data_IF_719505320868
#
_entry.id   IF_719505320868
#
_cell.length_a   1.000
_cell.length_b   1.000
_cell.length_c   1.000
_cell.angle_alpha   90.00
_cell.angle_beta   90.00
_cell.angle_gamma   90.00
#
_symmetry.space_group_name_H-M   'P 1'
#
loop_
_entity.id
_entity.type
_entity.pdbx_description
1 polymer ?
#
# COMPACT_ATOMS: atom_id res chain seq x y z
N UNK A 1 -15.17 12.96 12.93
CA UNK A 1 -16.66 12.68 12.18
C UNK A 1 -16.22 11.16 11.00
N UNK A 2 -17.08 10.32 11.44
CA UNK A 2 -17.21 8.98 10.21
C UNK A 2 -17.20 9.95 9.17
N UNK A 3 -16.40 9.84 8.17
CA UNK A 3 -16.59 9.98 6.50
C UNK A 3 -18.01 9.58 6.19
N UNK A 4 -18.26 10.87 5.24
CA UNK A 4 -19.74 10.75 4.56
C UNK A 4 -19.90 9.75 3.33
N UNK A 5 -21.20 8.82 3.35
CA UNK A 5 -21.04 8.01 2.14
C UNK A 5 -20.76 8.61 0.66
N UNK A 6 -20.65 9.85 0.66
CA UNK A 6 -20.35 10.50 -0.51
C UNK A 6 -19.59 12.34 -0.10
N UNK A 7 -18.79 12.25 -0.38
CA UNK A 7 -17.51 13.21 -0.53
C UNK A 7 -17.30 13.63 -1.63
N UNK A 8 -18.14 14.94 -1.52
CA UNK A 8 -17.06 16.19 -3.08
C UNK A 8 -16.31 17.14 -2.78
N UNK A 9 -15.16 17.03 -3.37
CA UNK A 9 -14.41 17.75 -3.64
C UNK A 9 -14.99 18.98 -4.27
N UNK A 10 -14.39 20.30 -3.52
CA UNK A 10 -14.51 21.55 -4.14
C UNK A 10 -13.36 22.26 -4.75
N UNK A 11 -13.55 22.79 -5.80
CA UNK A 11 -12.05 22.81 -6.65
C UNK A 11 -11.29 24.22 -5.58
N UNK A 12 -10.20 24.33 -5.53
CA UNK A 12 -9.13 25.27 -4.68
C UNK A 12 -9.30 26.33 -5.62
N UNK A 13 -8.94 27.50 -5.34
CA UNK A 13 -8.60 28.64 -5.75
C UNK A 13 -7.48 28.64 -6.26
N UNK A 14 -6.28 27.92 -6.36
CA UNK A 14 -4.93 27.69 -6.63
C UNK A 14 -4.14 26.83 -4.87
N UNK A 15 -3.22 26.35 -5.04
CA UNK A 15 -2.15 25.79 -4.59
C UNK A 15 -1.78 26.63 -3.00
N UNK A 16 -2.14 26.31 -1.73
CA UNK A 16 -1.39 26.82 -0.62
C UNK A 16 -0.13 26.79 -0.59
N UNK A 17 0.10 27.45 0.50
CA UNK A 17 1.90 27.01 0.71
C UNK A 17 1.49 25.73 1.99
N UNK A 18 2.09 24.95 1.84
CA UNK A 18 1.65 23.53 2.31
C UNK A 18 3.16 23.07 2.57
N UNK A 19 3.34 22.44 3.86
CA UNK A 19 4.41 21.03 4.18
C UNK A 19 3.75 20.10 5.29
N UNK A 20 3.52 19.41 4.00
CA UNK A 20 2.55 18.34 4.35
C UNK A 20 2.80 16.70 5.03
N UNK A 21 3.15 16.18 6.04
CA UNK A 21 3.49 14.73 6.81
C UNK A 21 2.78 14.00 6.51
N UNK A 22 3.11 12.83 5.41
CA UNK A 22 2.63 11.44 4.97
C UNK A 22 3.17 10.85 6.02
N UNK A 23 1.88 9.76 6.85
CA UNK A 23 1.85 8.31 7.06
C UNK A 23 3.49 7.66 6.31
N UNK A 24 3.99 6.89 7.55
CA UNK A 24 5.17 5.89 7.20
C UNK A 24 4.61 5.18 6.03
N UNK A 25 5.25 3.89 5.02
CA UNK A 25 4.89 3.60 3.99
C UNK A 25 4.67 2.06 4.68
N UNK A 26 3.59 1.47 4.53
CA UNK A 26 3.00 0.10 4.69
C UNK A 26 3.28 -0.67 4.07
N UNK A 27 4.44 -0.44 3.41
CA UNK A 27 4.83 -1.77 2.83
C UNK A 27 6.42 -2.14 3.32
N UNK A 28 7.05 -1.08 4.06
CA UNK A 28 8.06 -0.72 4.80
C UNK A 28 7.56 -1.49 5.97
N UNK A 29 6.62 -0.93 6.82
CA UNK A 29 6.19 -1.56 7.93
C UNK A 29 5.99 -2.72 8.23
N UNK A 30 5.15 -3.34 7.28
CA UNK A 30 4.58 -4.56 7.31
C UNK A 30 5.87 -5.96 7.33
N UNK A 31 7.12 -5.36 6.60
CA UNK A 31 8.10 -5.96 6.27
C UNK A 31 8.99 -6.24 7.41
N UNK A 32 9.44 -4.58 7.86
CA UNK A 32 9.72 -4.59 9.14
C UNK A 32 9.17 -5.04 10.59
N UNK A 33 7.71 -5.23 10.69
CA UNK A 33 7.71 -5.75 11.35
C UNK A 33 7.70 -7.52 11.82
N UNK A 34 8.29 -8.27 10.15
CA UNK A 34 7.83 -9.88 10.23
C UNK A 34 9.94 -9.86 10.82
N UNK A 35 10.39 -8.80 10.02
CA UNK A 35 11.86 -9.03 10.08
C UNK A 35 12.46 -8.80 11.88
N UNK A 36 11.47 -7.65 12.76
CA UNK A 36 11.83 -7.25 13.78
C UNK A 36 11.41 -8.44 14.76
N UNK A 37 10.17 -9.47 14.53
CA UNK A 37 9.73 -10.45 15.50
C UNK A 37 10.97 -11.82 15.29
N UNK A 38 11.35 -11.74 13.89
CA UNK A 38 12.73 -13.18 13.93
C UNK A 38 13.90 -12.25 14.33
N UNK A 39 14.48 -11.07 14.75
CA UNK A 39 15.20 -10.55 14.80
C UNK A 39 15.95 -10.81 16.88
N UNK A 40 16.65 -11.06 16.87
CA UNK A 40 17.23 -11.21 18.58
C UNK A 40 16.78 -9.84 19.36
N UNK A 41 16.25 -9.86 20.46
CA UNK A 41 16.19 -8.67 21.56
C UNK A 41 15.02 -7.66 20.73
N UNK A 42 15.30 -6.51 21.29
CA UNK A 42 14.43 -5.66 20.77
C UNK A 42 14.77 -4.83 19.63
N UNK A 43 13.49 -4.39 19.22
CA UNK A 43 14.01 -3.54 17.82
C UNK A 43 12.54 -2.45 18.01
N UNK A 44 12.95 -0.79 17.92
CA UNK A 44 12.15 0.00 17.68
C UNK A 44 11.66 0.51 16.56
N UNK A 45 10.55 0.60 16.04
CA UNK A 45 9.95 1.17 14.60
C UNK A 45 9.31 2.03 14.91
N UNK A 46 9.73 3.47 14.58
CA UNK A 46 9.24 4.75 14.54
C UNK A 46 8.85 5.25 13.24
N UNK A 47 7.70 5.90 13.22
CA UNK A 47 6.73 6.40 12.28
C UNK A 47 5.84 5.73 11.66
N UNK A 48 5.61 4.54 12.66
CA UNK A 48 5.29 3.07 11.55
C UNK A 48 3.38 3.33 11.21
N UNK A 49 3.22 2.74 9.97
CA UNK A 49 1.82 3.42 9.60
C UNK A 49 1.05 2.97 10.76
N UNK A 50 0.14 3.46 10.33
CA UNK A 50 -1.07 2.74 11.66
C UNK A 50 -2.22 2.67 10.99
N UNK A 51 -2.53 1.13 10.12
CA UNK A 51 -3.85 1.23 9.06
C UNK A 51 -4.18 0.09 9.23
N UNK A 52 -5.38 -0.05 9.16
CA UNK A 52 -6.14 -1.55 9.36
C UNK A 52 -5.24 -2.68 8.48
N UNK A 53 -4.57 -3.09 7.48
CA UNK A 53 -3.37 -3.84 7.16
C UNK A 53 -2.31 -3.80 8.66
N UNK A 54 -2.05 -3.20 8.81
CA UNK A 54 -0.73 -3.01 9.97
C UNK A 54 -1.30 -3.43 11.35
N UNK A 55 -2.42 -2.82 11.38
CA UNK A 55 -3.02 -3.33 12.68
C UNK A 55 -3.40 -5.01 12.67
N UNK A 56 -3.50 -5.12 11.70
CA UNK A 56 -3.94 -6.78 11.55
C UNK A 56 -2.43 -7.61 11.39
N UNK A 57 -1.36 -7.06 10.75
CA UNK A 57 -0.10 -7.79 11.13
C UNK A 57 0.19 -7.92 12.44
N UNK A 58 0.07 -6.46 13.41
CA UNK A 58 0.68 -6.70 14.99
C UNK A 58 -0.28 -7.39 15.48
N UNK A 59 -1.65 -7.43 15.86
CA UNK A 59 -2.71 -8.26 16.03
C UNK A 59 -2.19 -9.87 15.87
N UNK A 60 -1.75 -10.42 14.56
CA UNK A 60 -1.38 -11.27 14.08
C UNK A 60 0.08 -12.24 15.04
N UNK A 61 1.00 -11.22 14.71
CA UNK A 61 1.81 -11.02 16.04
C UNK A 61 1.91 -11.73 17.57
N UNK A 62 1.03 -10.75 17.82
CA UNK A 62 0.93 -10.09 19.06
C UNK A 62 -0.54 -12.04 19.45
N UNK A 63 -0.71 -12.22 18.64
CA UNK A 63 -1.88 -13.34 18.63
C UNK A 63 -0.64 -14.74 19.01
N UNK A 64 0.30 -15.13 18.21
CA UNK A 64 1.33 -15.77 18.07
C UNK A 64 2.27 -15.69 19.36
N UNK A 65 2.23 -14.76 19.49
CA UNK A 65 3.13 -14.72 21.21
C UNK A 65 4.02 -13.60 21.34
N UNK A 66 4.45 -12.86 19.82
CA UNK A 66 5.05 -11.86 20.33
C UNK A 66 5.06 -10.85 21.10
N UNK A 67 5.88 -10.34 21.78
CA UNK A 67 5.33 -8.95 22.99
C UNK A 67 5.81 -7.64 21.70
N UNK A 68 4.18 -7.18 21.28
CA UNK A 68 4.72 -6.06 20.75
C UNK A 68 4.07 -5.04 21.23
N UNK A 69 4.51 -3.80 21.88
CA UNK A 69 3.83 -2.77 22.51
C UNK A 69 3.81 -1.67 21.35
N UNK A 70 2.86 -0.95 21.63
CA UNK A 70 2.02 0.29 20.31
C UNK A 70 1.74 1.55 21.47
N UNK A 71 2.88 2.61 20.84
CA UNK A 71 2.93 3.80 21.33
C UNK A 71 2.20 4.59 19.95
N UNK A 72 1.14 5.62 20.68
CA UNK A 72 1.08 6.94 20.04
C UNK A 72 1.89 7.92 19.51
N UNK A 73 2.04 7.90 17.87
CA UNK A 73 3.24 9.03 17.34
C UNK A 73 2.38 10.50 17.46
N UNK A 74 3.16 11.33 18.37
CA UNK A 74 2.26 12.49 18.26
C UNK A 74 2.88 13.87 17.46
N UNK A 75 3.56 13.37 16.34
CA UNK A 75 3.99 13.95 15.44
C UNK A 75 3.01 13.59 14.14
N UNK A 76 2.44 12.57 14.30
CA UNK A 76 1.57 12.09 13.13
C UNK A 76 0.64 11.20 13.30
N UNK A 77 -0.83 11.66 13.47
CA UNK A 77 -1.86 10.52 14.33
C UNK A 77 -1.79 9.35 13.55
N UNK A 78 -1.44 9.28 11.92
CA UNK A 78 -1.47 7.93 11.41
C UNK A 78 -0.01 7.00 11.15
N UNK A 79 0.61 7.32 12.37
CA UNK A 79 1.67 6.70 12.69
C UNK A 79 1.55 6.18 14.38
N UNK A 80 2.68 5.06 14.46
CA UNK A 80 2.73 4.77 15.81
C UNK A 80 4.28 4.44 16.13
N UNK A 81 5.03 4.61 17.59
CA UNK A 81 5.68 4.07 17.64
C UNK A 81 5.50 2.54 18.22
N UNK A 82 6.30 1.62 17.41
CA UNK A 82 6.30 -0.09 17.79
C UNK A 82 7.54 -0.68 18.40
N UNK A 83 7.29 -1.08 19.82
CA UNK A 83 8.46 -1.66 20.30
C UNK A 83 8.49 -3.58 20.13
N UNK A 84 8.89 -4.03 19.21
CA UNK A 84 8.70 -5.02 18.80
C UNK A 84 9.85 -5.75 20.01
N UNK A 85 10.06 -7.23 20.66
CA UNK A 85 10.74 -8.06 21.33
C UNK A 85 10.92 -9.65 20.62
N UNK A 86 11.61 -9.34 19.73
CA UNK A 86 12.06 -10.40 18.85
C UNK A 86 12.77 -11.73 19.23
N UNK A 87 12.57 -12.60 19.01
CA UNK A 87 12.80 -14.32 19.54
C UNK A 87 14.14 -14.87 18.56
N UNK A 88 14.79 -14.08 18.03
CA UNK A 88 16.02 -14.88 17.38
C UNK A 88 15.64 -15.60 16.20
N UNK A 89 14.95 -15.98 15.77
CA UNK A 89 14.41 -16.43 14.53
C UNK A 89 13.42 -17.49 15.11
N UNK A 90 12.98 -17.46 16.86
CA UNK A 90 11.70 -18.50 17.47
C UNK A 90 10.82 -18.36 16.85
N UNK A 91 9.82 -18.98 16.01
CA UNK A 91 8.09 -18.70 16.20
C UNK A 91 7.77 -19.67 17.34
N UNK A 92 6.93 -18.53 18.24
CA UNK A 92 6.40 -19.59 19.04
C UNK A 92 5.36 -20.50 18.09
N UNK A 93 5.21 -21.81 19.39
CA UNK A 93 4.28 -23.00 18.54
C UNK A 93 3.13 -22.75 18.66
N UNK A 94 2.89 -23.48 17.57
CA UNK A 94 1.54 -23.75 16.86
C UNK A 94 0.41 -24.70 17.97
N UNK A 95 -0.53 -25.43 17.43
CA UNK A 95 -1.36 -26.29 18.07
C UNK A 95 -1.23 -27.32 17.21
N UNK A 96 -2.08 -28.05 17.74
CA UNK A 96 -2.24 -30.14 16.99
C UNK A 96 -3.51 -29.52 15.39
N UNK A 97 -3.72 -30.56 14.65
CA UNK A 97 -4.44 -30.68 13.07
C UNK A 97 -5.46 -30.13 14.08
N UNK A 98 -6.05 -30.89 15.11
CA UNK A 98 -7.75 -30.91 15.78
C UNK A 98 -7.79 -29.56 16.18
N UNK A 99 -6.57 -29.05 16.93
CA UNK A 99 -6.87 -27.76 17.60
C UNK A 99 -5.74 -26.83 17.36
N UNK A 100 -5.91 -26.24 15.78
CA UNK A 100 -4.83 -25.17 15.22
C UNK A 100 -4.54 -24.10 16.00
N UNK A 101 -3.39 -23.54 16.11
CA UNK A 101 -3.28 -22.02 16.68
C UNK A 101 -4.03 -21.08 15.03
N UNK A 102 -5.08 -20.60 15.62
CA UNK A 102 -6.50 -19.98 14.89
C UNK A 102 -4.90 -18.34 14.43
N UNK A 103 -5.03 -17.93 13.10
CA UNK A 103 -4.27 -16.90 13.36
C UNK A 103 -5.33 -15.43 12.04
N UNK A 104 -5.88 -14.52 12.57
CA UNK A 104 -6.97 -14.28 11.58
C UNK A 104 -6.26 -12.82 10.80
N UNK A 105 -6.01 -12.85 9.46
CA UNK A 105 -5.43 -11.92 8.73
C UNK A 105 -6.55 -10.82 8.36
N UNK A 106 -7.71 -10.56 8.52
CA UNK A 106 -8.58 -9.75 7.70
C UNK A 106 -8.75 -9.60 6.21
N UNK A 107 -8.59 -8.80 5.93
CA UNK A 107 -8.64 -8.47 4.34
C UNK A 107 -7.22 -7.63 4.38
N UNK A 108 -6.48 -8.25 5.04
CA UNK A 108 -4.47 -7.70 5.16
C UNK A 108 -3.87 -8.91 3.84
N UNK A 109 -3.80 -8.59 2.76
CA UNK A 109 -2.92 -9.34 1.81
C UNK A 109 -1.42 -9.67 2.12
N UNK A 110 -0.77 -8.77 2.79
CA UNK A 110 0.38 -8.63 3.41
C UNK A 110 0.76 -9.69 4.67
N UNK A 111 -0.34 -9.69 5.16
CA UNK A 111 -0.29 -10.45 6.62
C UNK A 111 -0.37 -11.98 6.00
N UNK A 112 -1.55 -11.77 5.44
CA UNK A 112 -1.75 -13.38 4.67
C UNK A 112 -0.31 -14.03 4.49
N UNK A 113 0.19 -13.63 3.50
CA UNK A 113 1.22 -14.02 2.62
C UNK A 113 2.41 -13.82 3.69
N UNK A 114 2.73 -13.00 4.43
CA UNK A 114 4.03 -12.67 5.37
C UNK A 114 4.19 -13.89 6.58
N UNK A 115 2.86 -14.03 7.21
CA UNK A 115 2.68 -14.87 8.29
C UNK A 115 2.37 -16.17 7.94
N UNK A 116 2.31 -16.64 6.56
CA UNK A 116 2.27 -18.01 5.91
C UNK A 116 3.46 -18.48 5.75
N UNK A 117 4.63 -17.50 4.88
CA UNK A 117 6.15 -18.22 5.16
C UNK A 117 6.85 -17.99 6.25
N UNK A 118 6.23 -17.10 7.53
CA UNK A 118 7.04 -17.42 8.97
C UNK A 118 6.43 -18.40 9.62
N UNK A 119 5.21 -18.72 9.63
CA UNK A 119 4.30 -19.87 10.29
C UNK A 119 5.35 -21.09 10.15
N UNK A 120 5.74 -21.68 9.00
CA UNK A 120 6.89 -22.70 8.52
C UNK A 120 8.06 -23.04 9.30
N UNK A 121 8.40 -21.78 10.04
CA UNK A 121 9.00 -21.78 10.70
C UNK A 121 9.37 -22.02 12.08
N UNK A 122 7.93 -22.42 12.52
CA UNK A 122 7.48 -22.50 13.90
C UNK A 122 7.30 -23.82 14.37
N UNK A 123 6.54 -24.46 14.99
CA UNK A 123 6.02 -25.78 15.24
C UNK A 123 4.93 -26.12 15.34
N UNK A 124 4.44 -26.70 15.33
CA UNK A 124 3.26 -27.50 15.05
C UNK A 124 2.19 -26.74 14.08
N UNK A 125 0.80 -26.48 14.34
CA UNK A 125 -0.16 -26.90 13.35
C UNK A 125 -1.16 -24.90 13.27
N UNK A 126 -0.62 -23.89 12.84
CA UNK A 126 -1.43 -23.16 12.43
C UNK A 126 -2.66 -22.60 11.33
N UNK A 127 -3.49 -22.34 11.94
CA UNK A 127 -4.73 -22.07 10.63
C UNK A 127 -4.94 -20.53 10.27
N UNK A 128 -4.51 -20.21 9.38
CA UNK A 128 -4.16 -18.62 8.97
C UNK A 128 -5.93 -18.95 8.28
N UNK A 129 -6.45 -17.40 8.42
CA UNK A 129 -8.11 -17.22 7.76
C UNK A 129 -8.02 -15.89 7.64
N UNK A 130 -9.04 -15.22 6.67
CA UNK A 130 -9.47 -13.95 6.71
C UNK A 130 -11.19 -13.38 6.37
N UNK A 131 -11.60 -12.44 6.25
CA UNK A 131 -12.77 -12.30 5.95
C UNK A 131 -12.95 -12.90 4.53
N UNK A 132 -14.40 -12.76 4.27
CA UNK A 132 -14.91 -13.75 3.25
C UNK A 132 -14.17 -13.35 1.89
N UNK A 133 -13.95 -11.92 1.61
CA UNK A 133 -13.61 -11.49 0.04
C UNK A 133 -11.58 -12.03 0.03
N UNK A 134 -10.92 -12.19 1.48
CA UNK A 134 -9.62 -12.79 1.31
C UNK A 134 -9.72 -14.47 0.93
N UNK A 135 -10.51 -14.53 1.05
CA UNK A 135 -10.38 -16.38 0.50
C UNK A 135 -10.93 -16.17 -1.17
N UNK A 136 -11.13 -15.18 -1.34
CA UNK A 136 -10.72 -15.17 -2.82
C UNK A 136 -9.79 -14.57 -3.51
N UNK A 137 -8.58 -13.90 -2.95
CA UNK A 137 -7.16 -13.66 -3.31
C UNK A 137 -6.35 -14.96 -3.43
N UNK A 138 -5.57 -14.89 -4.49
CA UNK A 138 -4.65 -16.09 -4.69
C UNK A 138 -3.72 -16.17 -3.88
N UNK A 139 -3.36 -17.19 -3.36
CA UNK A 139 -2.25 -17.95 -2.73
C UNK A 139 -1.12 -19.09 -3.19
N UNK A 140 -1.95 -19.66 -4.61
CA UNK A 140 -0.91 -20.89 -5.34
C UNK A 140 0.33 -20.94 -5.19
N UNK A 141 0.94 -19.71 -5.56
CA UNK A 141 2.06 -18.88 -6.02
C UNK A 141 3.08 -19.68 -4.53
N UNK A 142 2.36 -18.60 -3.98
CA UNK A 142 3.18 -19.34 -2.51
C UNK A 142 3.25 -20.55 -1.76
N UNK A 143 2.36 -20.98 -2.02
CA UNK A 143 2.31 -22.61 -1.32
C UNK A 143 2.42 -23.39 -2.13
N UNK A 144 2.79 -23.13 -3.48
CA UNK A 144 3.61 -23.82 -3.84
C UNK A 144 4.96 -24.34 -3.87
N UNK A 145 5.70 -22.42 -3.54
CA UNK A 145 6.81 -22.87 -3.44
C UNK A 145 6.94 -23.06 -1.84
N UNK A 146 6.48 -22.73 -1.02
CA UNK A 146 6.51 -23.22 0.70
C UNK A 146 6.77 -24.77 0.59
N UNK A 147 5.76 -25.52 -0.44
CA UNK A 147 6.04 -27.17 -0.54
C UNK A 147 7.05 -27.00 -1.15
N UNK A 148 7.56 -26.77 -1.90
CA UNK A 148 9.22 -26.94 -2.47
C UNK A 148 10.38 -26.50 -1.70
N UNK A 149 10.01 -25.71 -0.59
CA UNK A 149 10.77 -25.73 0.71
C UNK A 149 10.53 -27.15 1.65
N UNK A 150 9.76 -28.06 1.34
CA UNK A 150 9.74 -29.12 2.18
C UNK A 150 8.48 -29.04 3.34
N UNK A 151 7.68 -27.75 2.94
CA UNK A 151 6.36 -27.35 4.00
C UNK A 151 5.26 -28.43 3.83
N UNK A 152 4.69 -28.58 4.95
CA UNK A 152 3.27 -28.90 4.16
C UNK A 152 2.00 -27.95 4.50
N UNK A 153 1.30 -27.87 3.57
CA UNK A 153 0.56 -26.55 3.49
C UNK A 153 -0.88 -26.69 2.77
N UNK A 154 -2.03 -26.86 3.65
CA UNK A 154 -3.06 -27.30 3.14
C UNK A 154 -4.55 -26.64 3.50
N UNK A 155 -4.97 -26.24 2.01
CA UNK A 155 -5.95 -25.32 2.28
C UNK A 155 -7.24 -26.15 2.13
N UNK A 156 -8.08 -25.60 3.20
CA UNK A 156 -10.05 -25.89 3.52
C UNK A 156 -10.56 -26.81 2.43
N UNK A 157 -10.67 -25.65 1.58
CA UNK A 157 -11.35 -25.84 0.43
C UNK A 157 -10.51 -27.20 -1.08
N UNK A 158 -8.92 -27.15 -0.80
CA UNK A 158 -8.44 -27.89 -1.68
C UNK A 158 -8.28 -27.15 -2.65
N UNK A 159 -8.43 -25.82 -3.20
CA UNK A 159 -7.61 -25.06 -3.89
C UNK A 159 -6.73 -24.00 -3.68
N UNK A 160 -6.00 -24.06 -3.02
CA UNK A 160 -4.97 -23.52 -2.57
C UNK A 160 -4.46 -21.73 -2.40
N UNK A 161 -6.32 -21.57 -1.54
CA UNK A 161 -6.79 -20.56 -1.36
C UNK A 161 -6.93 -20.44 0.38
N UNK A 162 -7.36 -19.40 1.10
CA UNK A 162 -7.35 -19.16 2.52
C UNK A 162 -8.88 -19.61 2.62
N UNK A 163 -9.28 -20.49 3.77
CA UNK A 163 -8.48 -20.40 4.73
C UNK A 163 -8.06 -21.67 4.48
N UNK A 164 -6.43 -21.87 5.32
CA UNK A 164 -5.67 -22.74 5.56
C UNK A 164 -4.44 -23.23 6.41
N UNK A 165 -4.19 -24.49 6.95
CA UNK A 165 -3.17 -25.22 7.63
C UNK A 165 -1.99 -24.77 7.17
N UNK A 166 -1.32 -24.80 8.01
CA UNK A 166 0.10 -24.41 7.92
C UNK A 166 0.96 -25.20 9.06
N UNK A 167 1.74 -26.67 8.55
CA UNK A 167 2.30 -27.07 9.19
C UNK A 167 3.63 -26.58 9.33
N UNK A 168 4.24 -25.60 10.96
CA UNK A 168 5.69 -25.48 11.15
C UNK A 168 6.33 -26.80 11.59
N UNK A 169 7.43 -26.78 11.01
CA UNK A 169 8.39 -27.81 11.06
C UNK A 169 9.99 -27.20 11.32
N UNK A 170 9.93 -26.06 11.37
CA UNK A 170 11.07 -25.49 11.57
C UNK A 170 11.92 -24.96 10.99
N UNK A 171 13.12 -24.85 10.53
CA UNK A 171 13.97 -24.41 9.34
C UNK A 171 14.71 -25.43 8.78
N UNK A 172 14.33 -25.33 7.71
CA UNK A 172 15.01 -26.34 6.18
C UNK A 172 16.28 -25.65 5.59
N UNK A 173 17.44 -25.73 6.28
CA UNK A 173 18.21 -25.08 5.80
C UNK A 173 18.78 -25.99 4.37
N UNK A 174 19.30 -24.66 3.46
CA UNK A 174 19.21 -25.22 2.19
C UNK A 174 18.78 -25.64 1.18
N UNK A 175 17.35 -25.40 1.83
CA UNK A 175 16.39 -25.73 0.74
C UNK A 175 15.93 -24.43 -0.37
N UNK A 176 15.47 -24.69 -1.43
CA UNK A 176 15.13 -24.26 -2.34
C UNK A 176 13.62 -23.99 -3.33
N UNK A 177 13.31 -22.90 -3.67
CA UNK A 177 12.28 -22.55 -4.06
C UNK A 177 12.56 -21.51 -5.29
N UNK A 178 11.91 -21.54 -6.21
CA UNK A 178 11.30 -20.49 -7.42
C UNK A 178 9.32 -19.63 -7.25
N UNK A 179 9.71 -18.33 -7.14
CA UNK A 179 8.26 -17.83 -7.52
C UNK A 179 8.46 -17.06 -8.47
N UNK A 180 7.62 -17.05 -8.80
CA UNK A 180 7.10 -16.14 -9.96
C UNK A 180 6.56 -14.80 -9.32
N UNK A 181 6.79 -13.45 -9.85
CA UNK A 181 6.04 -12.28 -9.30
C UNK A 181 4.53 -12.02 -9.74
N UNK A 182 4.79 -12.33 -11.47
CA UNK A 182 3.16 -11.63 -11.99
C UNK A 182 2.50 -11.83 -11.38
N UNK A 183 1.71 -13.46 -10.21
CA UNK A 183 0.65 -13.34 -9.70
C UNK A 183 0.69 -12.13 -8.73
N UNK A 184 1.88 -11.88 -7.63
CA UNK A 184 2.00 -10.91 -6.84
C UNK A 184 3.38 -10.80 -6.20
N UNK A 185 4.35 -9.57 -6.47
CA UNK A 185 5.40 -9.66 -5.72
C UNK A 185 5.54 -9.98 -4.11
N UNK A 186 4.21 -9.92 -3.78
CA UNK A 186 4.40 -10.41 -1.95
C UNK A 186 4.44 -12.11 -1.77
N UNK A 187 4.61 -12.88 -2.30
CA UNK A 187 5.11 -13.76 -2.54
C UNK A 187 6.21 -14.14 -2.20
N UNK A 188 7.15 -13.74 -3.57
CA UNK A 188 8.66 -13.56 -2.96
C UNK A 188 8.86 -13.04 -1.83
N UNK A 189 8.49 -11.65 -1.51
CA UNK A 189 8.93 -10.98 -0.58
C UNK A 189 8.61 -11.70 0.76
N UNK A 190 7.40 -12.66 0.77
CA UNK A 190 7.36 -13.46 2.20
C UNK A 190 8.30 -14.07 2.66
N UNK A 191 8.75 -15.09 1.53
CA UNK A 191 9.55 -16.44 1.45
C UNK A 191 10.99 -15.28 2.19
N UNK A 192 11.37 -14.31 0.96
CA UNK A 192 12.73 -13.64 1.40
C UNK A 192 12.41 -12.91 2.50
N UNK A 193 11.71 -12.86 3.31
CA UNK A 193 11.83 -12.07 4.90
C UNK A 193 12.16 -13.06 5.90
N UNK A 194 11.27 -14.77 5.28
CA UNK A 194 11.93 -15.67 6.03
C UNK A 194 12.95 -16.02 5.89
N UNK A 195 13.80 -15.93 4.32
CA UNK A 195 14.54 -17.08 4.12
C UNK A 195 16.03 -16.96 4.83
N UNK A 196 16.52 -16.07 5.44
CA UNK A 196 17.66 -15.89 6.33
C UNK A 196 17.34 -16.84 7.83
N UNK A 197 15.94 -16.80 8.30
CA UNK A 197 15.66 -17.79 9.71
C UNK A 197 15.80 -19.05 9.04
N UNK A 198 14.93 -19.15 7.73
CA UNK A 198 14.56 -20.65 6.81
C UNK A 198 15.79 -21.35 6.62
N UNK A 199 16.88 -20.75 6.69
CA UNK A 199 18.14 -21.26 5.61
C UNK A 199 17.77 -21.47 3.84
N UNK A 200 16.82 -20.99 3.52
CA UNK A 200 16.09 -21.07 2.17
C UNK A 200 16.86 -20.10 0.75
N UNK A 201 17.61 -20.37 -0.26
CA UNK A 201 17.28 -19.90 -1.14
C UNK A 201 15.95 -19.45 -2.08
N UNK A 202 15.86 -18.13 -2.41
CA UNK A 202 14.63 -17.95 -3.15
C UNK A 202 15.21 -17.12 -4.31
N UNK A 203 14.75 -18.34 -5.37
CA UNK A 203 14.39 -17.61 -6.67
C UNK A 203 13.02 -16.58 -7.34
N UNK A 204 13.46 -15.03 -6.96
CA UNK A 204 11.98 -14.50 -7.85
C UNK A 204 12.52 -13.55 -9.08
N UNK A 205 13.34 -13.97 -9.49
CA UNK A 205 13.28 -13.23 -10.95
C UNK A 205 13.05 -13.73 -12.30
N UNK A 206 12.05 -14.89 -12.74
CA UNK A 206 11.90 -15.81 -13.51
C UNK A 206 10.67 -14.30 -14.36
N UNK A 207 10.17 -13.87 -13.87
CA UNK A 207 9.10 -12.56 -14.10
C UNK A 207 9.57 -11.11 -14.53
N UNK A 208 11.34 -11.52 -14.03
CA UNK A 208 11.61 -10.02 -14.60
C UNK A 208 12.16 -8.95 -13.18
N UNK A 209 12.35 -8.16 -12.95
CA UNK A 209 12.49 -7.54 -11.84
C UNK A 209 11.27 -6.66 -11.51
N UNK A 210 10.97 -6.87 -9.91
CA UNK A 210 9.83 -6.27 -8.98
C UNK A 210 10.94 -5.34 -7.98
N UNK A 211 10.30 -4.13 -8.15
CA UNK A 211 10.75 -3.08 -7.22
C UNK A 211 9.83 -3.25 -5.33
N UNK A 212 8.75 -4.13 -5.39
CA UNK A 212 8.26 -5.00 -4.34
C UNK A 212 9.13 -5.90 -4.09
N UNK A 213 9.84 -6.66 -4.88
CA UNK A 213 11.37 -7.64 -4.39
C UNK A 213 11.90 -6.60 -3.62
N UNK A 214 12.77 -5.96 -4.36
CA UNK A 214 14.05 -5.48 -4.76
C UNK A 214 14.37 -4.32 -2.91
N UNK A 215 12.91 -4.23 -2.77
CA UNK A 215 12.16 -3.47 -1.45
C UNK A 215 12.48 -4.18 -0.42
N UNK A 216 12.11 -5.51 -0.84
CA UNK A 216 12.02 -6.72 0.45
C UNK A 216 13.42 -6.78 0.60
N UNK A 217 14.95 -7.18 -0.23
CA UNK A 217 16.02 -7.89 -0.79
C UNK A 217 16.31 -6.70 0.25
N UNK A 218 16.63 -5.48 -0.19
CA UNK A 218 17.35 -4.10 0.68
C UNK A 218 17.05 -4.27 2.20
N UNK A 219 15.31 -4.14 2.36
CA UNK A 219 15.34 -4.11 4.25
C UNK A 219 15.90 -5.32 4.75
N UNK A 220 15.78 -6.41 4.18
CA UNK A 220 16.33 -7.85 4.76
C UNK A 220 17.60 -7.88 5.04
N UNK A 221 18.36 -7.47 3.85
CA UNK A 221 19.93 -7.56 3.96
C UNK A 221 20.33 -6.51 4.57
N UNK A 222 19.73 -5.08 4.61
CA UNK A 222 20.18 -4.07 6.13
C UNK A 222 19.89 -4.10 7.86
N UNK A 223 18.66 -4.50 7.44
CA UNK A 223 17.98 -4.85 9.10
C UNK A 223 19.23 -5.97 9.50
N UNK A 224 19.07 -5.26 11.00
CA UNK A 224 19.71 -5.69 12.56
C UNK A 224 19.12 -6.90 12.94
N UNK A 225 19.31 -8.18 12.96
CA UNK A 225 19.42 -9.28 13.34
C UNK A 225 19.42 -9.21 15.32
N UNK A 226 20.08 -8.16 15.85
CA UNK A 226 20.40 -8.18 17.18
C UNK A 226 19.31 -7.34 17.71
N UNK A 227 18.52 -6.63 17.31
CA UNK A 227 17.50 -5.93 17.18
C UNK A 227 17.96 -4.17 16.80
N UNK A 228 17.75 -3.40 17.58
CA UNK A 228 18.28 -1.70 17.02
C UNK A 228 16.74 -0.50 16.81
N UNK A 229 16.30 0.44 16.44
CA UNK A 229 15.47 1.46 15.66
C UNK A 229 15.62 1.17 14.03
N UNK A 230 14.46 1.66 13.66
CA UNK A 230 14.42 1.49 12.11
C UNK A 230 13.09 2.82 12.00
N UNK A 231 13.93 4.06 11.52
CA UNK A 231 12.68 4.92 11.35
C UNK A 231 12.00 5.06 9.58
N UNK A 232 10.63 4.48 9.79
CA UNK A 232 9.79 4.20 8.58
C UNK A 232 9.95 5.33 7.98
N UNK A 233 10.58 5.43 6.43
CA UNK A 233 10.26 6.35 5.91
C UNK A 233 8.85 6.30 5.41
N UNK A 234 8.03 8.42 4.96
CA UNK A 234 6.72 8.36 4.65
C UNK A 234 6.48 7.84 3.26
N UNK A 235 5.39 7.12 3.31
CA UNK A 235 4.85 6.20 2.21
C UNK A 235 5.02 7.32 0.25
N UNK A 236 5.50 7.01 0.05
CA UNK A 236 6.00 7.88 -1.26
C UNK A 236 4.62 7.69 -2.57
N UNK A 237 4.03 6.84 -2.23
CA UNK A 237 2.83 6.68 -3.23
C UNK A 237 1.36 7.41 -2.43
N UNK A 238 1.63 7.66 -0.98
CA UNK A 238 0.31 8.50 -0.52
C UNK A 238 1.30 9.75 -0.71
N UNK A 239 2.30 9.70 -0.70
CA UNK A 239 2.89 11.22 -0.82
C UNK A 239 3.02 11.96 -2.41
N UNK A 240 2.96 10.99 -3.45
CA UNK A 240 2.40 11.56 -4.74
C UNK A 240 1.12 12.26 -4.78
N UNK A 241 0.24 12.24 -4.25
CA UNK A 241 -1.11 12.90 -4.23
C UNK A 241 -0.96 14.45 -3.76
N UNK A 242 -0.02 14.88 -3.04
CA UNK A 242 0.46 16.42 -2.86
C UNK A 242 1.66 16.74 -3.62
N UNK A 243 2.39 15.80 -4.27
CA UNK A 243 2.82 16.25 -5.23
C UNK A 243 2.47 15.96 -6.83
N UNK A 244 1.38 15.76 -6.76
CA UNK A 244 0.56 15.94 -7.93
C UNK A 244 -0.95 17.18 -7.87
N UNK A 245 -0.69 17.25 -6.46
CA UNK A 245 -1.82 18.31 -6.03
C UNK A 245 -0.60 20.07 -6.59
N UNK A 246 0.38 19.98 -6.13
CA UNK A 246 2.13 21.27 -6.35
C UNK A 246 1.95 21.38 -7.80
N UNK A 247 1.50 20.04 -8.58
CA UNK A 247 1.27 20.32 -10.03
C UNK A 247 0.74 21.05 -10.51
N UNK A 248 -0.68 20.55 -10.39
CA UNK A 248 -1.80 20.91 -10.76
C UNK A 248 -1.98 22.27 -11.22
N UNK A 249 -2.93 22.75 -12.73
CA UNK A 249 -2.79 23.97 -13.19
C UNK A 249 -3.68 25.24 -12.67
N UNK A 250 -3.30 25.96 -12.18
CA UNK A 250 -4.14 27.10 -11.68
C UNK A 250 -4.60 28.05 -12.02
N UNK A 251 -5.00 27.58 -13.61
CA UNK A 251 -5.59 28.68 -14.35
C UNK A 251 -6.46 28.10 -15.44
N UNK A 252 -6.74 26.88 -15.38
CA UNK A 252 -7.09 25.94 -17.13
C UNK A 252 -6.11 26.61 -17.98
N UNK A 253 -4.88 26.54 -17.75
CA UNK A 253 -4.31 26.83 -19.14
C UNK A 253 -3.32 25.05 -19.67
N UNK A 254 -3.76 24.14 -18.80
CA UNK A 254 -3.00 22.83 -18.81
C UNK A 254 -1.80 22.93 -18.71
N UNK A 255 -1.30 24.00 -18.01
CA UNK A 255 0.02 24.02 -17.80
C UNK A 255 0.45 23.41 -16.61
N UNK A 256 1.17 21.91 -16.23
CA UNK A 256 1.21 21.39 -15.27
C UNK A 256 3.10 21.36 -14.81
N UNK A 257 3.56 22.20 -15.41
CA UNK A 257 5.19 22.71 -15.50
C UNK A 257 4.60 23.85 -14.31
N UNK A 258 3.71 24.62 -13.53
CA UNK A 258 3.99 25.34 -12.82
C UNK A 258 3.70 24.63 -10.93
N UNK A 259 4.59 24.96 -10.65
CA UNK A 259 4.96 24.53 -9.37
C UNK A 259 4.18 25.29 -7.86
N UNK A 260 2.95 25.31 -7.37
CA UNK A 260 2.59 25.71 -5.85
C UNK A 260 4.19 25.76 -4.72
N UNK A 261 3.56 25.66 -3.74
CA UNK A 261 4.24 25.58 -3.02
C UNK A 261 3.63 24.82 -2.24
N UNK A 262 3.37 23.41 -2.74
CA UNK A 262 3.06 22.68 -1.75
C UNK A 262 4.35 21.02 -1.20
N UNK A 263 4.83 21.04 -0.43
CA UNK A 263 5.97 20.16 0.11
C UNK A 263 5.65 18.86 1.03
N UNK A 264 5.97 17.85 0.20
CA UNK A 264 6.21 16.48 1.42
C UNK A 264 7.17 16.59 2.25
N UNK A 265 6.96 16.49 3.79
CA UNK A 265 7.91 16.47 4.40
C UNK A 265 8.34 15.53 4.48
N UNK A 266 9.95 15.42 4.77
CA UNK A 266 10.88 14.01 4.74
C UNK A 266 10.43 13.14 3.77
N UNK A 267 10.31 13.35 2.47
CA UNK A 267 10.11 12.61 0.78
C UNK A 267 11.33 11.78 1.24
N UNK A 268 11.11 10.10 1.07
CA UNK A 268 11.37 9.10 0.65
C UNK A 268 13.43 9.28 -0.04
N UNK A 269 14.22 9.04 0.97
CA UNK A 269 15.47 8.80 0.16
C UNK A 269 16.23 7.55 -0.12
N UNK A 270 15.96 6.50 0.46
CA UNK A 270 16.71 5.50 0.74
C UNK A 270 16.94 4.69 -0.43
N UNK A 271 15.48 4.93 -1.72
CA UNK A 271 15.78 4.43 -2.70
C UNK A 271 14.86 3.22 -2.79
N UNK A 272 14.47 2.77 -1.45
CA UNK A 272 13.78 1.95 -1.11
C UNK A 272 12.16 1.52 -2.09
N UNK A 273 11.72 2.86 -2.47
CA UNK A 273 10.61 3.12 -2.74
C UNK A 273 10.31 3.96 -3.96
N UNK A 274 9.64 2.87 -4.95
CA UNK A 274 10.30 2.92 -6.81
C UNK A 274 9.40 4.53 -6.58
N UNK A 275 8.37 4.64 -6.09
CA UNK A 275 7.35 5.65 -6.25
C UNK A 275 8.01 7.34 -5.64
N UNK A 276 9.02 7.21 -4.69
CA UNK A 276 9.98 8.28 -4.66
C UNK A 276 10.24 8.94 -5.61
N UNK A 277 10.37 8.23 -7.12
CA UNK A 277 11.03 9.03 -8.40
C UNK A 277 9.92 10.03 -9.29
N UNK A 278 8.40 9.79 -8.04
CA UNK A 278 7.28 10.24 -8.86
C UNK A 278 7.24 12.44 -9.13
N UNK A 279 8.32 12.75 -8.66
CA UNK A 279 8.24 14.28 -8.99
C UNK A 279 9.06 14.20 -10.47
N UNK A 280 10.04 13.19 -10.67
CA UNK A 280 10.88 13.15 -11.79
C UNK A 280 10.32 13.15 -13.53
N UNK A 281 9.10 12.75 -12.78
CA UNK A 281 7.84 12.31 -14.01
C UNK A 281 6.90 13.61 -14.55
N UNK A 282 6.97 14.88 -13.52
CA UNK A 282 6.49 16.01 -13.64
C UNK A 282 6.95 17.17 -14.52
N UNK A 283 6.84 17.84 -15.10
CA UNK A 283 5.46 17.73 -15.77
C UNK A 283 5.60 15.86 -16.52
N UNK A 284 4.38 15.49 -16.96
CA UNK A 284 3.75 14.19 -17.65
C UNK A 284 4.69 13.93 -18.61
N UNK A 285 5.70 13.05 -19.05
CA UNK A 285 6.36 13.06 -19.88
C UNK A 285 5.56 12.45 -21.38
N UNK A 286 5.95 12.71 -22.37
CA UNK A 286 5.47 12.10 -23.92
C UNK A 286 6.02 10.88 -24.29
N UNK A 287 6.94 9.91 -23.42
CA UNK A 287 7.62 8.91 -23.30
C UNK A 287 6.56 7.62 -22.78
N UNK A 288 6.19 6.43 -22.79
CA UNK A 288 5.87 5.48 -21.92
C UNK A 288 6.05 5.82 -20.18
N UNK A 289 5.12 5.40 -19.76
CA UNK A 289 5.62 4.77 -18.29
C UNK A 289 5.19 3.81 -18.04
N UNK A 290 5.84 3.07 -17.24
CA UNK A 290 5.68 1.83 -17.17
C UNK A 290 5.62 1.77 -15.83
N UNK A 291 4.71 0.47 -14.90
CA UNK A 291 4.48 -0.29 -13.76
C UNK A 291 5.70 -0.55 -12.94
N UNK A 292 6.43 -0.96 -14.05
CA UNK A 292 7.79 -2.06 -13.68
C UNK A 292 8.86 -1.07 -13.06
N UNK A 293 9.29 -0.51 -14.43
CA UNK A 293 10.56 0.45 -14.12
C UNK A 293 10.15 1.86 -13.43
N UNK A 294 9.08 2.81 -13.70
CA UNK A 294 8.70 4.06 -13.66
C UNK A 294 8.40 4.28 -12.50
N UNK A 295 7.56 3.93 -11.96
CA UNK A 295 6.54 4.21 -11.22
C UNK A 295 5.27 2.56 -10.47
N UNK A 296 5.69 2.58 -9.44
CA UNK A 296 4.88 1.20 -8.65
C UNK A 296 3.31 1.77 -8.41
N UNK A 297 2.61 1.79 -7.75
CA UNK A 297 1.24 2.24 -7.71
C UNK A 297 1.01 3.86 -7.60
N UNK A 298 1.80 4.79 -7.74
CA UNK A 298 2.14 6.24 -8.03
C UNK A 298 1.55 6.62 -9.31
N UNK A 299 1.67 5.58 -10.24
CA UNK A 299 1.32 5.27 -11.88
C UNK A 299 -0.11 5.70 -12.39
N UNK A 300 -1.14 5.43 -10.96
CA UNK A 300 -2.08 5.78 -10.83
C UNK A 300 -2.51 7.28 -10.68
N UNK A 301 -1.95 7.85 -10.13
CA UNK A 301 -2.09 9.29 -9.74
C UNK A 301 -1.30 10.36 -11.00
N UNK A 302 -0.37 9.90 -11.99
CA UNK A 302 -0.13 10.06 -13.30
C UNK A 302 -1.43 9.90 -14.45
N UNK A 303 -1.85 8.62 -14.02
CA UNK A 303 -3.23 8.51 -15.03
C UNK A 303 -4.38 9.29 -14.92
N UNK A 304 -4.41 9.86 -13.60
CA UNK A 304 -5.63 11.16 -13.14
C UNK A 304 -4.88 12.40 -13.83
N UNK A 305 -4.10 12.70 -13.67
CA UNK A 305 -3.27 13.78 -14.41
C UNK A 305 -3.00 14.07 -15.54
N UNK A 306 -2.94 12.73 -16.13
CA UNK A 306 -2.69 12.53 -17.86
C UNK A 306 -4.15 13.69 -18.50
N UNK A 307 -5.10 13.58 -18.33
CA UNK A 307 -6.07 14.47 -19.31
C UNK A 307 -5.86 16.22 -19.18
N UNK A 308 -5.31 16.27 -17.46
CA UNK A 308 -5.00 17.46 -17.61
C UNK A 308 -3.74 17.95 -18.45
N UNK A 309 -2.91 17.41 -18.91
CA UNK A 309 -1.60 17.17 -19.74
C UNK A 309 -1.82 17.95 -21.07
N UNK A 310 -0.79 18.15 -21.87
CA UNK A 310 -0.80 18.62 -23.52
C UNK A 310 -0.78 17.20 -24.63
N UNK A 311 -0.07 16.68 -24.34
CA UNK A 311 0.23 15.22 -24.85
C UNK A 311 -0.60 13.88 -24.58
N UNK A 312 -1.08 12.82 -25.02
CA UNK A 312 -1.22 11.74 -24.58
C UNK A 312 -0.16 10.58 -23.89
N UNK A 313 -0.35 10.26 -22.76
CA UNK A 313 0.56 9.39 -21.94
C UNK A 313 0.33 8.10 -22.40
N UNK A 314 1.20 7.11 -22.64
CA UNK A 314 0.88 5.96 -22.25
C UNK A 314 1.48 4.95 -21.33
N UNK A 315 0.57 4.56 -20.34
CA UNK A 315 1.09 3.84 -19.09
C UNK A 315 0.97 2.13 -19.62
N UNK A 316 1.88 1.46 -19.17
CA UNK A 316 2.49 0.27 -19.55
C UNK A 316 2.37 -0.78 -18.13
N UNK A 317 2.75 -2.09 -18.70
CA UNK A 317 3.08 -2.59 -17.54
C UNK A 317 1.98 -3.16 -16.49
N UNK A 318 0.42 -2.49 -16.65
CA UNK A 318 -0.29 -2.50 -15.59
C UNK A 318 -1.02 -3.67 -15.29
N UNK A 319 -0.61 -4.87 -15.64
CA UNK A 319 -1.06 -6.63 -15.32
C UNK A 319 -1.81 -6.61 -14.05
N UNK A 320 -0.56 -6.13 -12.99
CA UNK A 320 -0.53 -6.02 -11.63
C UNK A 320 -1.96 -5.40 -11.13
N UNK A 321 -1.71 -3.99 -11.65
CA UNK A 321 -3.17 -3.38 -11.20
C UNK A 321 -4.68 -3.99 -11.49
N UNK A 322 -4.45 -5.16 -12.38
CA UNK A 322 -5.93 -5.90 -12.90
C UNK A 322 -6.24 -6.91 -11.44
N UNK A 323 -5.15 -7.21 -10.70
CA UNK A 323 -5.47 -8.50 -9.50
C UNK A 323 -4.96 -7.87 -8.22
N UNK A 324 -5.31 -6.54 -7.86
CA UNK A 324 -5.12 -6.08 -6.40
C UNK A 324 -6.10 -6.17 -5.57
N UNK A 325 -6.57 -4.54 -5.24
CA UNK A 325 -7.94 -4.44 -4.33
C UNK A 325 -9.29 -4.57 -5.32
N UNK A 326 -9.28 -3.75 -6.48
CA UNK A 326 -9.79 -4.46 -7.31
C UNK A 326 -9.33 -4.20 -9.23
N UNK A 327 -10.04 -4.93 -10.00
CA UNK A 327 -9.49 -4.01 -11.38
C UNK A 327 -9.22 -2.42 -11.43
N UNK A 328 -8.29 -2.32 -11.21
CA UNK A 328 -7.97 -1.08 -11.25
C UNK A 328 -7.51 -0.11 -12.33
N UNK A 329 -7.42 -0.90 -13.65
CA UNK A 329 -7.19 -0.64 -14.74
C UNK A 329 -8.53 0.08 -15.48
N UNK A 330 -9.45 -1.20 -15.86
CA UNK A 330 -11.05 -1.35 -15.77
C UNK A 330 -11.34 -0.21 -14.80
N UNK A 331 -11.00 -0.07 -13.86
CA UNK A 331 -11.82 1.06 -12.74
C UNK A 331 -11.45 2.63 -13.36
N UNK A 332 -9.64 2.85 -13.29
CA UNK A 332 -9.24 4.25 -13.79
C UNK A 332 -9.89 4.24 -15.47
N UNK A 333 -9.67 3.09 -16.13
CA UNK A 333 -10.65 3.58 -17.76
C UNK A 333 -12.10 4.21 -17.18
N UNK A 334 -13.27 3.19 -16.81
CA UNK A 334 -14.53 4.28 -16.44
C UNK A 334 -14.23 5.11 -15.65
N UNK A 335 -13.99 5.38 -15.03
CA UNK A 335 -14.08 6.36 -14.02
C UNK A 335 -13.28 7.46 -14.77
N UNK A 336 -12.52 7.47 -15.38
CA UNK A 336 -11.96 8.71 -16.17
C UNK A 336 -12.79 9.13 -17.46
N UNK A 337 -13.30 7.73 -18.11
CA UNK A 337 -14.35 8.41 -19.26
C UNK A 337 -15.42 8.80 -18.28
N UNK A 338 -16.23 8.77 -17.27
CA UNK A 338 -17.11 9.13 -16.53
C UNK A 338 -16.69 10.36 -16.16
N UNK A 339 -15.75 10.99 -16.39
CA UNK A 339 -15.30 12.20 -16.00
C UNK A 339 -14.85 13.08 -17.51
N UNK A 340 -15.12 12.61 -18.73
CA UNK A 340 -14.72 13.21 -19.77
C UNK A 340 -13.75 12.89 -20.78
N UNK A 341 -12.51 12.02 -20.02
CA UNK A 341 -11.28 12.13 -20.77
C UNK A 341 -11.43 10.73 -21.41
N UNK A 342 -10.77 10.84 -22.78
CA UNK A 342 -10.52 10.44 -24.13
C UNK A 342 -9.42 9.18 -23.38
N UNK A 343 -9.67 7.81 -23.11
CA UNK A 343 -8.79 6.27 -22.31
C UNK A 343 -8.81 5.39 -23.75
N UNK A 344 -8.07 4.81 -24.05
CA UNK A 344 -7.64 3.70 -24.93
C UNK A 344 -7.18 2.93 -23.88
N UNK A 345 -7.97 1.72 -23.94
CA UNK A 345 -7.05 0.04 -23.30
C UNK A 345 -6.81 -0.66 -24.20
N UNK A 346 -5.63 -1.01 -24.35
CA UNK A 346 -4.88 -2.30 -25.31
C UNK A 346 -3.98 -2.91 -24.59
N UNK A 347 -4.67 -4.43 -24.60
CA UNK A 347 -4.08 -5.37 -23.65
C UNK A 347 -3.78 -5.33 -22.44
N UNK A 348 -2.22 -5.04 -22.19
CA UNK A 348 -2.36 -4.39 -20.47
C UNK A 348 -1.56 -3.11 -20.18
N UNK A 349 -2.00 -2.18 -21.18
CA UNK A 349 -2.27 -0.69 -21.32
C UNK A 349 -3.24 0.59 -20.99
N UNK A 350 -3.02 1.31 -20.74
CA UNK A 350 -3.91 2.58 -21.31
C UNK A 350 -3.35 3.39 -21.51
N UNK A 351 -3.90 4.17 -22.84
CA UNK A 351 -3.09 5.67 -23.35
C UNK A 351 -4.58 6.72 -22.98
N UNK A 352 -4.10 7.85 -22.25
CA UNK A 352 -4.84 8.72 -22.00
C UNK A 352 -4.78 10.20 -22.84
N UNK A 353 -5.63 9.93 -23.41
CA UNK A 353 -5.41 11.51 -23.88
C UNK A 353 -5.90 12.99 -23.19
N UNK A 354 -5.14 14.54 -23.35
CA UNK A 354 -5.52 15.04 -23.00
C UNK A 354 -7.62 15.40 -23.46
N UNK A 355 -7.54 16.02 -22.41
CA UNK A 355 -9.18 15.97 -22.41
C UNK A 355 -9.74 17.00 -21.95
N UNK A 356 -11.16 17.88 -22.04
CA UNK A 356 -11.96 18.80 -21.45
C UNK A 356 -12.67 17.57 -20.21
N UNK A 357 -12.37 17.98 -18.96
CA UNK A 357 -12.88 17.45 -17.64
C UNK A 357 -14.43 18.06 -17.22
N UNK A 358 -15.45 17.04 -16.59
CA UNK A 358 -16.20 17.46 -16.42
C UNK A 358 -16.57 16.58 -14.82
N UNK A 359 -17.75 17.14 -14.03
CA UNK A 359 -18.19 16.68 -12.62
C UNK A 359 -18.48 15.42 -13.33
N UNK A 360 -18.21 14.34 -11.92
CA UNK A 360 -18.85 13.12 -12.11
C UNK A 360 -19.20 12.62 -10.29
N UNK A 361 -19.80 11.53 -10.33
CA UNK A 361 -19.71 10.59 -9.00
C UNK A 361 -18.83 9.22 -9.51
N UNK A 362 -18.16 9.14 -8.37
CA UNK A 362 -16.78 7.87 -8.44
C UNK A 362 -17.18 7.11 -7.68
N UNK A 363 -17.00 5.40 -8.67
CA UNK A 363 -17.54 4.30 -7.49
C UNK A 363 -15.47 4.39 -6.92
N UNK A 364 -15.51 4.00 -6.01
CA UNK A 364 -14.22 3.50 -5.25
C UNK A 364 -13.94 2.39 -5.23
N UNK A 365 -14.51 1.21 -5.23
CA UNK A 365 -14.61 -0.28 -5.60
C UNK A 365 -13.95 -0.36 -4.01
N UNK A 366 -14.06 0.20 -3.03
CA UNK A 366 -13.24 -0.04 -1.65
C UNK A 366 -12.10 -0.09 -1.69
N UNK A 367 -11.68 0.68 -2.51
CA UNK A 367 -9.94 0.94 -3.32
C UNK A 367 -9.19 2.44 -2.74
N UNK A 368 -8.58 2.53 -1.95
CA UNK A 368 -7.87 3.57 -0.96
C UNK A 368 -7.29 4.03 -2.18
N UNK A 369 -7.03 3.92 -3.26
CA UNK A 369 -5.82 4.51 -4.37
C UNK A 369 -6.87 4.87 -5.37
N UNK A 370 -8.02 4.39 -5.56
CA UNK A 370 -9.03 5.50 -6.54
C UNK A 370 -9.94 6.19 -5.88
N UNK A 371 -10.19 6.46 -4.97
CA UNK A 371 -10.09 7.79 -3.88
C UNK A 371 -9.56 8.86 -4.16
N UNK A 372 -8.11 8.07 -3.65
CA UNK A 372 -7.18 9.19 -3.09
C UNK A 372 -6.99 10.22 -5.44
N UNK A 373 -6.73 9.30 -5.50
CA UNK A 373 -6.45 9.71 -7.19
C UNK A 373 -7.67 10.71 -7.65
N UNK A 374 -9.13 10.08 -7.64
CA UNK A 374 -9.69 11.13 -7.77
C UNK A 374 -10.21 12.46 -6.87
N UNK A 375 -9.81 12.67 -5.38
CA UNK A 375 -9.31 13.56 -4.94
C UNK A 375 -8.68 14.40 -5.03
N UNK A 376 -7.41 14.15 -5.69
CA UNK A 376 -6.73 14.71 -6.40
C UNK A 376 -7.25 15.62 -7.97
N UNK A 377 -8.05 14.78 -8.38
CA UNK A 377 -8.14 15.50 -9.92
C UNK A 377 -9.50 16.62 -9.03
N UNK A 378 -10.47 16.40 -7.53
CA UNK A 378 -10.97 17.17 -7.88
C UNK A 378 -11.16 18.26 -7.14
N UNK A 379 -9.37 18.86 -6.90
CA UNK A 379 -9.22 19.97 -6.28
C UNK A 379 -8.64 20.74 -7.99
N UNK A 380 -9.13 20.38 -8.92
CA UNK A 380 -9.43 21.50 -10.69
C UNK A 380 -10.56 21.16 -10.94
N UNK A 381 -10.97 20.03 -10.88
CA UNK A 381 -12.67 19.38 -11.66
C UNK A 381 -13.51 19.66 -10.80
N UNK A 382 -14.43 20.38 -11.49
CA UNK A 382 -15.58 20.98 -10.48
C UNK A 382 -16.43 19.59 -10.09
N UNK A 383 -17.30 19.21 -9.30
CA UNK A 383 -18.30 18.67 -8.84
C UNK A 383 -17.64 16.94 -9.03
N UNK A 384 -16.59 16.64 -8.80
CA UNK A 384 -16.39 15.27 -8.51
C UNK A 384 -16.58 14.57 -7.18
N UNK A 385 -17.54 13.97 -6.94
CA UNK A 385 -17.97 13.08 -5.67
C UNK A 385 -17.79 11.54 -5.52
N UNK A 386 -17.02 11.51 -4.58
CA UNK A 386 -16.13 9.99 -4.29
C UNK A 386 -17.25 9.39 -3.48
N UNK A 387 -17.82 8.11 -3.62
CA UNK A 387 -18.66 6.92 -3.36
C UNK A 387 -17.38 6.38 -2.36
N UNK A 388 -17.56 6.09 -0.87
CA UNK A 388 -17.19 5.07 0.14
C UNK A 388 -15.69 5.84 0.28
N UNK A 389 -15.54 7.26 0.47
CA UNK A 389 -13.79 7.75 0.92
C UNK A 389 -13.52 7.16 2.03
N UNK A 390 -14.19 6.73 3.27
CA UNK A 390 -13.73 5.39 3.86
C UNK A 390 -12.75 4.67 3.66
N UNK A 391 -12.93 4.12 2.54
CA UNK A 391 -11.23 3.44 1.87
C UNK A 391 -10.46 3.49 2.60
N UNK A 392 -9.95 4.89 2.29
CA UNK A 392 -8.26 5.49 2.62
C UNK A 392 -7.74 4.67 3.70
N UNK A 393 -8.41 4.57 4.81
CA UNK A 393 -8.11 3.92 6.07
C UNK A 393 -7.08 2.93 5.67
N UNK A 394 -7.19 1.74 4.65
CA UNK A 394 -6.14 0.94 4.23
C UNK A 394 -4.45 1.09 4.26
N UNK A 395 -4.30 2.49 3.64
CA UNK A 395 -3.43 3.14 4.10
C UNK A 395 -2.85 4.75 4.07
N UNK A 396 -3.71 5.56 4.29
CA UNK A 396 -3.45 6.63 4.57
C UNK A 396 -4.90 7.42 5.27
N UNK A 397 -5.45 7.06 6.29
CA UNK A 397 -6.73 7.15 7.25
C UNK A 397 -7.04 8.76 7.44
N UNK A 398 -6.08 9.52 7.09
CA UNK A 398 -6.26 10.78 7.51
C UNK A 398 -5.96 11.65 6.20
N UNK A 399 -6.39 11.41 5.58
CA UNK A 399 -6.01 11.58 3.83
C UNK A 399 -6.64 12.88 3.91
N UNK A 400 -7.98 12.73 3.40
CA UNK A 400 -9.29 13.69 3.75
C UNK A 400 -9.29 15.00 4.47
N UNK A 401 -8.28 14.38 6.42
CA UNK A 401 -7.90 15.30 7.17
C UNK A 401 -6.60 16.59 6.41
N UNK A 402 -5.74 15.88 5.64
CA UNK A 402 -5.24 16.43 5.12
C UNK A 402 -5.25 17.09 4.11
N UNK A 403 -6.77 16.81 3.31
CA UNK A 403 -7.19 17.83 2.46
C UNK A 403 -7.74 19.23 2.62
N UNK A 404 -8.39 18.85 4.09
CA UNK A 404 -9.22 20.21 4.58
C UNK A 404 -8.67 20.82 5.76
N UNK A 405 -7.69 20.30 6.29
CA UNK A 405 -7.21 21.31 7.10
C UNK A 405 -5.92 22.32 6.53
N UNK A 406 -6.17 23.50 7.35
CA UNK A 406 -5.49 24.67 6.49
C UNK A 406 -4.26 24.64 6.72
N UNK A 407 -3.77 25.57 6.05
CA UNK A 407 -2.07 25.33 5.34
C UNK A 407 -1.39 26.12 7.32
N UNK A 408 -0.26 25.49 7.11
CA UNK A 408 0.86 24.69 6.41
C UNK A 408 0.57 23.47 6.65
N UNK A 409 -0.44 22.74 7.34
CA UNK A 409 -0.30 21.12 7.88
C UNK A 409 -1.23 20.65 7.12
N UNK A 410 -2.13 21.41 6.10
CA UNK A 410 -3.22 20.85 5.06
C UNK A 410 -3.24 22.09 3.86
N UNK A 411 -4.22 21.28 3.06
CA UNK A 411 -4.47 21.68 1.85
C UNK A 411 -5.90 23.38 1.87
N UNK A 412 -6.55 23.50 2.80
CA UNK A 412 -7.87 24.09 3.25
C UNK A 412 -8.93 23.79 1.89
N UNK A 413 -8.94 22.74 1.24
CA UNK A 413 -10.10 22.29 0.05
C UNK A 413 -11.12 22.43 1.13
N UNK A 414 -12.20 22.69 0.94
CA UNK A 414 -13.55 22.62 0.91
C UNK A 414 -14.17 20.89 0.47
N UNK A 415 -14.76 20.74 1.66
CA UNK A 415 -15.24 19.43 1.45
C UNK A 415 -16.63 18.98 1.60
N UNK A 416 -17.61 18.33 1.02
CA UNK A 416 -19.11 18.37 1.11
C UNK A 416 -19.49 17.10 1.14
N UNK A 417 -20.35 17.16 1.84
CA UNK A 417 -21.69 15.40 2.22
C UNK A 417 -22.56 15.55 1.02
N UNK A 418 -23.13 14.49 1.27
CA UNK A 418 -24.44 14.12 0.43
C UNK A 418 -25.59 15.58 0.02
N UNK A 419 -25.37 16.05 0.93
CA UNK A 419 -26.40 16.86 1.03
C UNK A 419 -25.99 18.34 0.92
N UNK A 420 -24.70 18.51 -0.06
CA UNK A 420 -23.78 19.65 0.53
C UNK A 420 -23.04 20.44 1.15
N UNK A 421 -23.83 19.79 2.35
CA UNK A 421 -22.74 20.84 3.45
C UNK A 421 -21.87 20.70 3.67
N UNK A 422 -20.67 21.40 4.30
CA UNK A 422 -19.40 21.40 4.95
C UNK A 422 -19.17 20.19 5.48
N UNK A 423 -18.27 19.58 5.10
CA UNK A 423 -17.31 18.52 6.13
C UNK A 423 -16.04 19.31 6.67
N UNK A 424 -16.01 18.92 8.00
CA UNK A 424 -15.14 19.34 8.83
C UNK A 424 -14.38 18.28 9.24
N UNK A 425 -13.37 18.01 9.83
CA UNK A 425 -12.46 16.63 10.27
C UNK A 425 -12.84 17.20 12.07
N UNK A 426 -12.85 16.16 13.11
CA UNK A 426 -13.35 16.75 14.53
C UNK A 426 -11.75 16.92 14.62
N UNK A 427 -11.91 18.03 15.56
CA UNK A 427 -10.58 18.44 16.45
C UNK A 427 -9.91 18.18 16.95
N UNK A 428 -10.29 16.92 17.49
CA UNK A 428 -9.43 16.07 18.55
C UNK A 428 -8.65 14.76 17.57
N UNK A 429 -9.04 14.67 16.31
CA UNK A 429 -7.78 13.64 15.53
C UNK A 429 -6.64 14.93 14.51
N UNK A 430 -6.43 15.54 14.85
CA UNK A 430 -5.47 16.84 14.22
C UNK A 430 -4.45 17.17 15.17
N UNK A 431 -3.33 16.27 15.62
CA UNK A 431 -2.44 17.04 16.56
C UNK A 431 -1.62 17.86 15.44
N UNK A 432 -1.43 19.15 16.76
CA UNK A 432 -1.26 20.27 16.02
C UNK A 432 0.50 20.37 15.46
#
# INVERSE_FOLDING_TARGET
MSLPEILEIVPWSGPPAANITVPGSKSITNRALILAALAQGETRLQNALWSDDTQVMVAGLQQLGYVIDVEADPAEAGNRHLRVVGQGGFVPAGGTRETPTEIFVGLAGTAARFLAAMLCLGTGVYRLHGGTPMHARPQGGLFAALRQLGYTVESEAGNDHLPALIYGDGPHDGARASVGTRESSQFASALILAARVGGWTIDADEDGPSPYVEMTRQQADGFSVQGGSLVIEPDASGGSYFCAADALPIDGDGDLSRKGNIEVAHWPTSGWQIDAEFTRYLPLPAHPLSRQQHLGDSIMTSMVLAPLGREPVLFTDLGRLRVQECERVKAMRVELTKCGADVVEEGDTLKIFPSQLHGATIDTYDDHRMAMCFATLGLVVPQIRLRDPGCVSKTFPLFFHKLSAPAPHGLGVALRDDEGRPWEPDEEENPS
#
